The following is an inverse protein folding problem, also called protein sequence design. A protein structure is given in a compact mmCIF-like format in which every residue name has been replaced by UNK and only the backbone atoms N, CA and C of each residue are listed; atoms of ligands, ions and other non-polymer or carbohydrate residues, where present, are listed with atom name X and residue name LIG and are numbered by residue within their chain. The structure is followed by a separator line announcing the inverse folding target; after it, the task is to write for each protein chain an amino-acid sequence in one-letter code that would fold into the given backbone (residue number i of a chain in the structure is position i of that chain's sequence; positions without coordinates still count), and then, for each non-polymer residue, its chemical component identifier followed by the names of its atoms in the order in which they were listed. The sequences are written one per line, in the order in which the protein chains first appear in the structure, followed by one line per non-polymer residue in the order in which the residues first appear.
data_IF_227714440449
#
_entry.id   IF_227714440449
#
_cell.length_a   1.000
_cell.length_b   1.000
_cell.length_c   1.000
_cell.angle_alpha   90.00
_cell.angle_beta   90.00
_cell.angle_gamma   90.00
#
_symmetry.space_group_name_H-M   'P 1'
#
loop_
_entity.id
_entity.type
_entity.pdbx_description
1 polymer ?
#
# COMPACT_ATOMS: atom_id res chain seq x y z
N UNK A 1 -10.31 -3.71 1.50
CA UNK A 1 -9.24 -2.73 1.06
C UNK A 1 -10.12 -1.36 0.28
N UNK A 2 -10.15 -0.33 0.91
CA UNK A 2 -10.70 0.81 0.23
C UNK A 2 -9.40 1.82 -0.75
N UNK A 3 -10.04 1.39 -2.43
CA UNK A 3 -9.10 2.14 -3.27
C UNK A 3 -9.77 3.78 -3.27
N UNK A 4 -9.19 4.32 -4.10
CA UNK A 4 -9.00 5.60 -4.42
C UNK A 4 -10.20 6.43 -4.59
N UNK A 5 -11.27 6.57 -3.75
CA UNK A 5 -12.63 7.00 -3.67
C UNK A 5 -12.64 7.99 -3.18
N UNK A 6 -13.82 8.56 -3.52
CA UNK A 6 -14.50 10.36 -2.72
C UNK A 6 -14.21 9.46 -0.94
N UNK A 7 -13.71 10.01 -0.39
CA UNK A 7 -14.10 10.40 1.17
C UNK A 7 -15.10 10.12 1.69
N UNK A 8 -15.90 10.73 1.49
CA UNK A 8 -17.28 10.10 1.60
C UNK A 8 -18.01 8.90 1.75
N UNK A 9 -17.71 8.15 0.33
CA UNK A 9 -18.38 7.06 0.20
C UNK A 9 -17.00 6.04 0.57
N UNK A 10 -15.65 6.10 0.87
CA UNK A 10 -15.10 5.14 2.09
C UNK A 10 -15.51 5.23 3.08
N UNK A 11 -16.47 6.45 3.90
CA UNK A 11 -16.84 6.59 5.13
C UNK A 11 -17.95 5.73 5.24
N UNK A 12 -19.22 5.80 4.01
CA UNK A 12 -20.30 4.92 4.24
C UNK A 12 -19.86 3.29 3.96
N UNK A 13 -18.61 3.00 3.29
CA UNK A 13 -18.30 1.59 3.37
C UNK A 13 -18.23 1.03 4.36
N UNK A 14 -17.28 1.95 5.20
CA UNK A 14 -16.62 1.66 6.52
C UNK A 14 -18.03 1.61 7.44
N UNK A 15 -18.86 2.20 7.35
CA UNK A 15 -20.07 2.12 8.30
C UNK A 15 -21.16 1.00 8.20
N UNK A 16 -21.29 0.45 7.03
CA UNK A 16 -21.95 -0.66 6.31
C UNK A 16 -21.49 -2.26 6.77
N UNK A 17 -19.76 -2.25 7.11
CA UNK A 17 -19.07 -3.22 7.36
C UNK A 17 -19.81 -3.57 9.28
N UNK A 18 -20.48 -4.53 9.85
CA UNK A 18 -20.43 -4.52 11.18
C UNK A 18 -19.77 -5.62 11.62
N UNK A 19 -18.59 -6.15 10.85
CA UNK A 19 -17.58 -7.14 11.57
C UNK A 19 -16.76 -6.50 12.30
N UNK A 20 -16.72 -6.72 13.84
CA UNK A 20 -15.26 -6.27 14.94
C UNK A 20 -14.15 -6.40 14.20
N UNK A 21 -13.73 -7.39 13.81
CA UNK A 21 -12.39 -8.08 13.35
C UNK A 21 -12.03 -7.44 12.50
N UNK A 22 -12.22 -6.45 11.12
CA UNK A 22 -12.37 -5.89 10.03
C UNK A 22 -11.03 -5.37 10.26
N UNK A 23 -9.90 -5.85 9.33
CA UNK A 23 -8.38 -4.86 9.20
C UNK A 23 -8.67 -4.44 7.47
N UNK A 24 -8.58 -2.87 8.33
CA UNK A 24 -9.14 -2.01 6.85
C UNK A 24 -8.01 -1.40 6.29
N UNK A 25 -7.73 -0.98 5.16
CA UNK A 25 -6.73 -0.52 4.34
C UNK A 25 -7.15 0.55 3.31
N UNK A 26 -6.60 1.76 3.57
CA UNK A 26 -7.05 2.39 2.47
C UNK A 26 -5.83 2.70 1.88
N UNK A 27 -6.08 3.57 0.63
CA UNK A 27 -5.66 4.52 -0.26
C UNK A 27 -5.97 5.85 -0.66
N UNK A 28 -5.10 6.38 -0.82
CA UNK A 28 -5.77 8.14 -1.43
C UNK A 28 -5.01 8.74 -2.62
N UNK A 29 -5.53 10.10 -2.85
CA UNK A 29 -4.83 10.68 -3.49
C UNK A 29 -4.90 12.48 -3.32
N UNK A 30 -4.08 13.33 -4.20
CA UNK A 30 -3.55 14.46 -3.50
C UNK A 30 -4.98 15.22 -3.68
N UNK A 31 -5.82 14.98 -5.09
CA UNK A 31 -6.91 14.88 -5.12
C UNK A 31 -7.74 15.78 -4.14
N UNK A 32 -7.69 14.57 -2.88
CA UNK A 32 -8.68 14.59 -1.78
C UNK A 32 -8.08 15.46 -0.76
N UNK A 33 -7.32 15.69 -0.52
CA UNK A 33 -6.07 16.19 0.03
C UNK A 33 -6.39 17.91 -0.40
N UNK A 34 -6.79 18.11 -1.44
CA UNK A 34 -6.77 19.62 -1.69
C UNK A 34 -8.18 20.16 -1.84
N UNK A 35 -9.27 19.03 -1.68
CA UNK A 35 -10.58 19.37 -1.89
C UNK A 35 -11.67 18.71 -0.84
N UNK A 36 -10.91 17.63 -0.04
CA UNK A 36 -11.90 16.96 1.18
C UNK A 36 -11.52 16.92 1.92
N UNK A 37 -10.16 17.37 2.71
CA UNK A 37 -9.04 17.22 3.50
C UNK A 37 -9.97 16.88 4.68
N UNK A 38 -10.81 17.40 5.29
CA UNK A 38 -11.70 17.04 6.20
C UNK A 38 -12.45 15.42 6.40
N UNK A 39 -13.04 15.60 5.43
CA UNK A 39 -13.30 14.00 4.94
C UNK A 39 -12.40 12.98 4.78
N UNK A 40 -11.49 13.31 4.75
CA UNK A 40 -9.96 12.26 4.10
C UNK A 40 -10.20 11.95 5.78
N UNK A 41 -9.59 13.10 6.57
CA UNK A 41 -9.15 12.65 7.66
C UNK A 41 -9.93 11.85 8.85
N UNK A 42 -11.47 12.21 8.50
CA UNK A 42 -11.92 11.29 9.23
C UNK A 42 -12.41 9.57 8.91
N UNK A 43 -11.95 9.68 7.59
CA UNK A 43 -11.90 8.06 6.74
C UNK A 43 -10.21 7.91 7.60
N UNK A 44 -9.14 8.33 7.35
CA UNK A 44 -7.18 8.17 7.83
C UNK A 44 -7.90 7.62 9.63
N UNK A 45 -8.31 8.62 10.41
CA UNK A 45 -8.69 8.09 11.97
C UNK A 45 -9.33 6.89 12.20
N UNK A 46 -10.25 5.81 10.75
CA UNK A 46 -10.91 4.30 11.08
C UNK A 46 -10.44 3.44 10.74
N UNK A 47 -8.96 3.48 9.96
CA UNK A 47 -8.53 2.44 9.24
C UNK A 47 -6.89 2.14 10.16
N UNK A 48 -6.91 0.56 9.68
CA UNK A 48 -5.77 0.32 10.65
C UNK A 48 -4.56 0.41 9.53
N UNK A 49 -4.54 0.64 8.47
CA UNK A 49 -3.26 0.35 7.31
C UNK A 49 -3.90 1.81 6.33
N UNK A 50 -2.79 2.81 6.44
CA UNK A 50 -2.71 3.93 5.09
C UNK A 50 -1.58 3.42 4.07
N UNK A 51 -1.75 3.19 2.76
CA UNK A 51 -0.76 2.52 1.84
C UNK A 51 -0.88 4.05 1.38
N UNK A 52 0.37 4.86 1.07
CA UNK A 52 0.59 6.15 0.54
C UNK A 52 1.80 6.44 0.12
N UNK A 53 1.62 7.07 -1.32
CA UNK A 53 3.60 7.60 -1.94
C UNK A 53 3.64 8.70 -1.24
N UNK A 54 5.22 9.02 -1.31
CA UNK A 54 6.16 9.97 -0.73
C UNK A 54 5.47 11.41 -0.70
N UNK A 55 4.92 11.85 -1.79
CA UNK A 55 4.48 12.91 -2.56
C UNK A 55 3.44 13.18 -1.52
N UNK A 56 2.56 12.44 -1.53
CA UNK A 56 0.70 12.49 -1.19
C UNK A 56 1.25 12.30 0.39
N UNK A 57 2.36 11.80 1.11
CA UNK A 57 3.03 11.64 2.65
C UNK A 57 3.33 13.08 2.90
N UNK A 58 4.02 14.00 2.11
CA UNK A 58 4.85 15.19 2.07
C UNK A 58 3.81 15.87 2.36
N UNK A 59 2.58 16.15 1.03
CA UNK A 59 1.47 16.95 1.24
C UNK A 59 0.78 16.95 2.56
N UNK A 60 0.36 15.72 2.67
CA UNK A 60 -0.81 15.80 4.25
C UNK A 60 -0.52 15.94 5.14
N UNK A 61 1.48 16.00 5.40
CA UNK A 61 1.54 16.25 6.67
C UNK A 61 2.55 17.35 6.49
N UNK A 62 2.95 18.15 5.79
CA UNK A 62 3.80 18.81 5.15
C UNK A 62 5.44 18.67 5.54
N UNK A 63 5.54 17.74 5.92
CA UNK A 63 7.41 17.03 6.20
C UNK A 63 7.78 16.71 4.86
N UNK A 64 9.01 17.16 5.12
CA UNK A 64 9.86 16.73 4.21
C UNK A 64 10.68 15.59 4.19
N UNK A 65 10.41 15.28 5.35
CA UNK A 65 11.41 13.72 5.50
C UNK A 65 10.27 12.65 5.70
N UNK A 66 10.09 11.34 4.93
CA UNK A 66 9.25 10.57 4.97
C UNK A 66 8.71 10.01 5.88
N UNK A 67 9.98 9.76 7.44
CA UNK A 67 9.98 8.95 8.08
C UNK A 67 9.15 10.13 9.22
N UNK A 68 9.39 11.22 9.43
CA UNK A 68 8.54 12.25 10.09
C UNK A 68 7.11 12.07 9.98
N UNK A 69 7.07 12.11 8.27
CA UNK A 69 5.50 11.81 7.92
C UNK A 69 5.09 10.75 8.04
N UNK A 70 5.51 9.85 7.85
CA UNK A 70 4.72 8.96 8.45
C UNK A 70 4.69 8.43 10.33
N UNK A 71 5.59 9.22 10.86
CA UNK A 71 5.12 9.50 11.67
C UNK A 71 4.00 10.34 12.37
N UNK A 72 3.79 11.20 11.65
CA UNK A 72 2.92 11.93 11.80
C UNK A 72 1.61 11.48 11.46
N UNK A 73 1.71 10.89 10.20
CA UNK A 73 0.10 10.20 9.82
C UNK A 73 -0.08 8.77 10.60
N UNK A 74 0.88 7.88 11.70
CA UNK A 74 0.35 7.04 13.08
C UNK A 74 -0.40 8.69 13.78
N UNK A 75 0.13 9.17 13.89
CA UNK A 75 -0.40 10.27 15.14
C UNK A 75 -2.17 10.55 14.25
N UNK A 76 -2.16 10.64 13.24
CA UNK A 76 -3.59 11.04 12.36
C UNK A 76 -4.96 9.67 13.07
N UNK A 77 -4.54 8.57 12.95
CA UNK A 77 -4.83 7.12 13.59
C UNK A 77 -5.23 5.92 13.29
N UNK A 78 -3.92 5.91 11.91
CA UNK A 78 -4.01 4.46 11.58
C UNK A 78 -2.35 4.05 12.43
N UNK A 79 -2.75 2.59 12.65
CA UNK A 79 -1.53 1.89 13.48
C UNK A 79 -0.65 1.86 12.57
N UNK A 80 -0.83 1.76 11.08
CA UNK A 80 0.41 0.89 10.69
C UNK A 80 0.24 1.55 9.01
N UNK A 81 1.93 2.40 8.74
CA UNK A 81 1.53 3.23 7.40
C UNK A 81 2.05 2.20 6.24
N UNK A 82 1.91 2.56 5.26
CA UNK A 82 2.97 1.98 4.04
C UNK A 82 3.49 3.39 3.27
N UNK A 83 4.53 4.00 3.18
CA UNK A 83 4.72 5.15 2.24
C UNK A 83 5.84 4.05 0.50
N UNK A 84 4.97 4.24 -0.07
CA UNK A 84 5.92 3.44 -1.44
C UNK A 84 6.72 4.85 -2.15
N UNK A 85 7.44 4.44 -2.90
CA UNK A 85 9.16 5.37 -3.51
C UNK A 85 8.86 4.84 -4.72
N UNK A 86 7.71 4.12 -5.87
CA UNK A 86 8.16 4.26 -6.75
C UNK A 86 9.40 3.29 -7.26
N UNK A 87 10.64 3.30 -7.90
CA UNK A 87 11.18 2.76 -8.22
C UNK A 87 12.86 2.37 -7.00
N UNK A 88 12.21 3.27 -5.98
CA UNK A 88 12.79 2.98 -4.78
C UNK A 88 12.60 2.10 -3.72
N UNK A 89 11.36 1.62 -3.99
CA UNK A 89 10.74 0.88 -3.20
C UNK A 89 9.42 1.77 -1.88
N UNK A 90 9.25 0.60 -1.16
CA UNK A 90 8.56 1.18 0.04
C UNK A 90 9.05 0.97 1.45
N UNK A 91 8.64 1.99 2.53
CA UNK A 91 9.09 1.93 3.96
C UNK A 91 7.39 1.62 4.76
N UNK A 92 7.18 0.44 5.47
CA UNK A 92 6.82 0.39 6.78
C UNK A 92 6.89 0.80 7.74
N UNK A 93 5.77 1.73 8.55
CA UNK A 93 5.84 2.64 9.94
C UNK A 93 4.52 1.91 10.72
N UNK A 94 5.59 1.50 11.94
CA UNK A 94 4.63 1.32 13.31
C UNK A 94 4.75 1.62 14.42
N UNK A 95 4.52 2.07 15.41
CA UNK A 95 4.94 2.43 16.89
C UNK A 95 6.46 1.91 17.02
N UNK A 96 6.48 0.60 16.71
CA UNK A 96 7.90 0.00 17.37
C UNK A 96 8.67 -0.27 16.21
N UNK A 97 8.50 -0.59 15.26
CA UNK A 97 8.74 -1.13 13.77
C UNK A 97 8.68 -0.44 12.67
N UNK A 98 9.68 -0.41 12.17
CA UNK A 98 10.40 0.00 10.72
C UNK A 98 10.50 -0.64 9.59
N UNK A 99 10.09 -0.59 8.54
CA UNK A 99 11.19 -1.82 7.49
C UNK A 99 11.23 -1.47 6.22
N UNK A 100 11.86 -1.72 6.00
CA UNK A 100 12.12 -1.05 4.32
C UNK A 100 12.24 -2.31 3.20
N UNK A 101 11.58 -2.37 1.98
CA UNK A 101 12.02 -3.22 1.40
C UNK A 101 11.99 -2.23 -0.02
N UNK A 102 13.04 -2.63 -0.79
CA UNK A 102 13.56 -2.15 -2.42
C UNK A 102 11.99 -2.64 -3.00
N UNK A 103 11.80 -1.66 -4.55
CA UNK A 103 11.26 -2.51 -5.41
C UNK A 103 12.35 -3.55 -6.21
N UNK A 104 11.25 -3.93 -6.88
CA UNK A 104 11.28 -5.62 -7.55
C UNK A 104 12.87 -4.99 -8.82
N UNK A 105 13.61 -5.14 -9.54
CA UNK A 105 14.24 -4.35 -10.44
C UNK A 105 13.44 -5.27 -11.79
N UNK A 106 13.06 -4.19 -12.37
CA UNK A 106 12.19 -4.44 -13.48
C UNK A 106 13.13 -4.28 -14.72
N UNK A 107 13.20 -4.98 -15.79
CA UNK A 107 14.57 -4.70 -16.57
C UNK A 107 13.47 -3.75 -17.86
N UNK A 108 12.16 -3.81 -18.42
CA UNK A 108 11.44 -3.69 -19.06
C UNK A 108 10.41 -2.45 -18.46
N UNK A 109 10.32 -1.08 -18.13
CA UNK A 109 9.64 -0.55 -18.05
C UNK A 109 8.39 0.02 -19.40
N UNK A 110 6.90 -0.74 -19.01
CA UNK A 110 6.24 -0.36 -20.33
C UNK A 110 5.45 0.86 -19.88
N UNK A 111 4.83 0.92 -18.32
CA UNK A 111 3.16 1.69 -18.46
C UNK A 111 3.61 1.62 -16.20
N UNK A 112 3.98 2.25 -15.62
CA UNK A 112 3.67 2.38 -14.57
C UNK A 112 2.38 2.76 -13.80
N UNK A 113 1.50 3.06 -14.98
CA UNK A 113 0.20 2.99 -14.39
C UNK A 113 -0.62 2.04 -13.72
N UNK A 114 -1.23 2.50 -12.51
CA UNK A 114 -1.77 1.20 -11.75
C UNK A 114 -1.02 0.12 -11.39
N UNK A 115 0.30 0.55 -10.69
CA UNK A 115 1.64 0.40 -10.31
C UNK A 115 1.24 0.14 -8.67
N UNK A 116 0.62 0.98 -8.38
CA UNK A 116 0.42 1.60 -6.70
C UNK A 116 -0.83 1.22 -6.35
N UNK A 117 -2.08 0.75 -7.14
CA UNK A 117 -3.42 0.00 -7.06
C UNK A 117 -2.48 -1.55 -6.97
N UNK A 118 -1.84 -2.02 -7.75
CA UNK A 118 -1.69 -3.34 -8.10
C UNK A 118 -0.76 -3.47 -6.43
N UNK A 119 0.08 -2.79 -6.41
CA UNK A 119 1.08 -3.04 -4.97
C UNK A 119 0.11 -2.75 -3.66
N UNK A 120 -1.12 -2.20 -3.79
CA UNK A 120 -1.73 -1.96 -2.37
C UNK A 120 -3.25 -3.54 -3.01
N UNK A 121 -3.08 -4.04 -3.42
CA UNK A 121 -4.25 -4.98 -4.39
C UNK A 121 -3.56 -6.54 -3.62
N UNK A 122 -2.32 -6.33 -3.65
CA UNK A 122 -1.32 -7.27 -3.14
C UNK A 122 -1.18 -7.86 -2.09
N UNK A 123 -0.85 -6.27 -1.54
CA UNK A 123 -1.03 -6.65 0.16
C UNK A 123 -2.38 -6.96 0.84
N UNK A 124 -3.11 -6.45 0.33
CA UNK A 124 -4.75 -6.51 0.62
C UNK A 124 -4.74 -8.45 0.69
N UNK A 125 -4.61 -8.50 -0.45
CA UNK A 125 -5.08 -9.77 -1.25
C UNK A 125 -4.10 -11.10 -0.43
N UNK A 126 -2.90 -10.83 0.25
CA UNK A 126 -1.83 -11.40 0.86
C UNK A 126 -2.51 -11.68 2.69
N UNK A 127 -2.43 -10.37 2.94
CA UNK A 127 -3.25 -9.75 4.61
C UNK A 127 -4.54 -10.62 4.18
N UNK A 128 -5.79 -10.76 3.40
CA UNK A 128 -6.94 -11.45 3.88
C UNK A 128 -6.70 -13.20 3.68
N UNK A 129 -5.80 -13.46 3.47
CA UNK A 129 -5.23 -15.04 3.74
C UNK A 129 -4.59 -15.57 5.12
N UNK A 130 -4.29 -14.32 5.83
CA UNK A 130 -3.63 -14.27 7.36
C UNK A 130 -4.43 -14.54 8.69
N UNK A 131 -4.44 -15.52 9.29
CA UNK A 131 -5.47 -15.38 10.55
C UNK A 131 -5.18 -14.34 11.64
N UNK A 132 -3.87 -13.66 11.40
CA UNK A 132 -3.39 -12.57 12.03
C UNK A 132 -2.42 -11.94 11.18
N UNK A 133 -2.56 -10.19 11.65
CA UNK A 133 -1.80 -9.30 11.10
C UNK A 133 -0.60 -8.94 12.18
N UNK A 134 0.32 -9.36 12.21
CA UNK A 134 1.34 -8.80 12.32
C UNK A 134 2.15 -8.69 11.89
N UNK A 135 3.23 -8.23 12.13
CA UNK A 135 4.47 -7.23 11.24
C UNK A 135 5.29 -8.46 10.26
N UNK A 136 5.48 -9.66 11.21
CA UNK A 136 5.52 -10.70 10.07
C UNK A 136 4.62 -10.76 8.23
N UNK A 137 3.31 -10.81 8.94
CA UNK A 137 2.21 -10.97 7.78
C UNK A 137 2.60 -9.51 6.83
N UNK A 138 2.70 -8.16 7.39
CA UNK A 138 2.87 -6.96 7.06
C UNK A 138 4.26 -7.08 5.77
N UNK A 139 5.59 -8.08 6.40
CA UNK A 139 6.35 -7.80 5.50
C UNK A 139 6.15 -8.83 4.38
N UNK A 140 5.64 -9.50 4.66
CA UNK A 140 5.20 -10.88 3.35
C UNK A 140 4.48 -10.21 2.16
N UNK A 141 3.17 -9.59 2.78
CA UNK A 141 2.57 -8.59 2.26
C UNK A 141 2.85 -7.25 1.10
N UNK A 142 4.15 -7.10 1.96
CA UNK A 142 4.75 -5.85 0.95
C UNK A 142 5.23 -6.57 0.03
N UNK A 143 6.28 -7.86 0.32
CA UNK A 143 6.80 -8.30 -0.95
C UNK A 143 5.43 -8.70 -1.94
N UNK A 144 4.70 -9.22 -1.79
CA UNK A 144 3.65 -9.63 -2.99
C UNK A 144 3.13 -8.77 -3.42
N UNK A 145 2.84 -7.17 -2.57
CA UNK A 145 2.56 -5.96 -3.22
C UNK A 145 3.55 -5.33 -4.48
N UNK A 146 5.09 -5.60 -3.81
CA UNK A 146 6.15 -5.13 -4.70
C UNK A 146 6.14 -5.98 -5.88
N UNK A 147 6.25 -7.46 -6.18
CA UNK A 147 5.74 -8.23 -7.01
C UNK A 147 4.85 -7.91 -8.06
N UNK A 148 3.36 -8.00 -7.35
CA UNK A 148 1.88 -7.04 -8.26
C UNK A 148 2.92 -6.46 -8.88
N UNK A 149 3.08 -5.40 -8.53
CA UNK A 149 3.68 -3.46 -9.26
C UNK A 149 4.61 -3.97 -10.37
N UNK A 150 5.46 -4.89 -9.85
CA UNK A 150 6.47 -5.26 -11.08
C UNK A 150 6.01 -5.70 -12.31
N UNK A 151 5.02 -6.59 -11.91
CA UNK A 151 4.03 -7.52 -13.52
C UNK A 151 3.42 -6.61 -13.52
N UNK A 152 2.38 -5.42 -13.22
CA UNK A 152 2.11 -4.67 -13.85
C UNK A 152 2.54 -3.14 -14.63
N UNK A 153 3.36 -3.31 -14.19
CA UNK A 153 4.64 -2.02 -15.20
C UNK A 153 5.58 -2.73 -16.27
N UNK A 154 5.34 -3.68 -16.10
CA UNK A 154 6.06 -4.68 -17.47
C UNK A 154 5.04 -4.74 -18.74
N UNK A 155 4.43 -4.23 -18.44
CA UNK A 155 2.71 -3.91 -19.59
C UNK A 155 1.97 -2.92 -19.88
N UNK A 156 0.59 -3.52 -20.44
CA UNK A 156 0.18 -1.93 -20.58
C UNK A 156 -0.68 -2.37 -19.62
N UNK A 157 -1.63 -1.64 -19.18
CA UNK A 157 -2.94 -1.51 -17.81
C UNK A 157 -2.30 -2.46 -16.38
N UNK A 158 -3.67 -3.70 -16.77
CA UNK A 158 -3.51 -4.67 -15.89
C UNK A 158 -3.05 -6.15 -16.91
N UNK A 159 -2.80 -6.08 -18.29
CA UNK A 159 -2.68 -7.11 -19.18
C UNK A 159 -1.49 -8.20 -18.32
N UNK A 160 -0.35 -7.50 -17.86
CA UNK A 160 0.49 -8.48 -17.45
C UNK A 160 0.21 -9.15 -15.71
N UNK A 161 -0.82 -8.87 -15.40
CA UNK A 161 -1.86 -9.14 -14.11
C UNK A 161 -2.62 -10.47 -14.32
N UNK A 162 -3.20 -9.95 -16.00
CA UNK A 162 -4.44 -10.78 -16.26
C UNK A 162 -4.18 -12.07 -16.00
N UNK A 163 -2.80 -12.34 -16.98
CA UNK A 163 -2.21 -13.84 -17.23
C UNK A 163 -0.93 -14.55 -16.49
N UNK A 164 -1.03 -13.85 -15.31
CA UNK A 164 -0.56 -13.88 -13.91
C UNK A 164 -0.56 -15.22 -13.32
N UNK A 165 0.06 -16.28 -13.59
CA UNK A 165 0.01 -17.52 -13.03
C UNK A 165 0.86 -17.73 -11.35
N UNK A 166 0.24 -18.20 -10.44
CA UNK A 166 0.62 -18.98 -9.28
C UNK A 166 2.27 -19.19 -9.36
N UNK A 167 2.61 -19.90 -10.42
CA UNK A 167 4.09 -20.68 -10.43
C UNK A 167 4.94 -19.52 -11.22
N UNK A 168 4.48 -18.76 -12.02
CA UNK A 168 5.41 -17.48 -12.31
C UNK A 168 5.39 -16.49 -11.10
N UNK A 169 4.41 -16.05 -10.74
CA UNK A 169 4.40 -15.45 -9.05
C UNK A 169 5.41 -16.28 -8.47
N UNK A 170 5.41 -17.12 -8.17
CA UNK A 170 6.60 -17.88 -6.81
C UNK A 170 7.97 -17.79 -7.11
N UNK A 171 7.77 -18.25 -8.75
CA UNK A 171 9.53 -18.08 -9.16
C UNK A 171 10.29 -16.32 -8.99
N UNK A 172 9.39 -15.64 -9.61
CA UNK A 172 9.82 -13.79 -8.82
C UNK A 172 9.96 -13.97 -7.19
N UNK A 173 9.28 -14.06 -6.81
CA UNK A 173 9.00 -14.12 -5.54
C UNK A 173 10.75 -14.91 -4.87
N UNK A 174 10.46 -16.30 -5.44
CA UNK A 174 12.62 -16.86 -5.17
C UNK A 174 13.16 -15.91 -5.52
N UNK A 175 13.05 -15.23 -6.44
CA UNK A 175 13.94 -14.42 -7.01
C UNK A 175 14.27 -13.18 -6.24
N UNK A 176 13.33 -12.56 -5.90
CA UNK A 176 13.48 -11.33 -4.68
C UNK A 176 13.68 -11.87 -3.82
N UNK A 177 13.32 -12.46 -2.90
CA UNK A 177 13.96 -13.44 -1.99
C UNK A 177 15.13 -13.05 -1.63
N UNK A 178 15.93 -13.79 -2.99
CA UNK A 178 17.31 -13.77 -3.08
C UNK A 178 18.05 -13.03 -2.94
N UNK A 179 17.90 -11.34 -3.40
CA UNK A 179 18.39 -9.99 -3.78
C UNK A 179 18.25 -9.77 -2.22
N UNK A 180 17.78 -10.33 -1.35
CA UNK A 180 17.02 -9.28 -0.04
C UNK A 180 18.08 -10.00 1.30
N UNK A 181 18.78 -11.30 0.72
CA UNK A 181 20.03 -11.45 1.37
C UNK A 181 20.92 -11.38 1.29
#
# INVERSE_FOLDING_TARGET
HLGNLHPAVQNAVINQSTNPNRFIIMDTMNFWMDNTLDELLSVIKKVNLIIINDEEAQQLTGEKNIFNAGEKILKMGPEKVIIKKGEHGSIFLEAQNKYMLPAFPVENLVDPTGAGDSFAGGIAGFLATASEIGIREIKEAMLYGTLMASFCVEDFGIEGLRTLDKQTLNKRLKIFKSYLT
#
